data_IF_675157140571
#
_entry.id   IF_675157140571
#
_cell.length_a   1.000
_cell.length_b   1.000
_cell.length_c   1.000
_cell.angle_alpha   90.00
_cell.angle_beta   90.00
_cell.angle_gamma   90.00
#
_symmetry.space_group_name_H-M   'P 1'
#
loop_
_entity.id
_entity.type
_entity.pdbx_description
1 polymer ?
#
# COMPACT_ATOMS: atom_id res chain seq x y z
N UNK A 1 3.45 80.00 15.44
CA UNK A 1 4.28 80.18 17.26
C UNK A 1 4.03 78.61 17.38
N UNK A 2 5.16 77.75 17.58
CA UNK A 2 5.42 76.89 18.15
C UNK A 2 4.90 76.84 20.12
N UNK A 3 4.30 75.56 20.37
CA UNK A 3 5.19 74.85 20.91
C UNK A 3 3.71 73.58 21.88
N UNK A 4 3.40 72.48 21.79
CA UNK A 4 3.99 71.46 22.70
C UNK A 4 4.21 71.01 23.81
N UNK A 5 3.79 69.69 24.47
CA UNK A 5 4.08 69.50 25.46
C UNK A 5 2.19 69.55 26.22
N UNK A 6 1.64 68.06 26.96
CA UNK A 6 2.02 67.41 27.05
C UNK A 6 1.40 66.14 27.47
N UNK A 7 1.21 64.88 26.71
CA UNK A 7 1.49 63.78 26.82
C UNK A 7 1.52 63.34 28.91
N UNK A 8 0.95 62.33 28.73
CA UNK A 8 1.08 61.55 30.43
C UNK A 8 -0.82 62.29 31.13
N UNK A 9 -1.88 61.49 30.73
CA UNK A 9 -2.34 61.35 31.42
C UNK A 9 -3.65 60.16 31.30
N UNK A 10 -2.97 59.08 31.76
CA UNK A 10 -3.98 58.11 32.88
C UNK A 10 -4.68 56.82 31.94
N UNK A 11 -4.06 56.05 30.87
CA UNK A 11 -3.64 54.73 31.47
C UNK A 11 -4.00 54.93 33.19
N UNK A 12 -5.29 54.23 33.36
CA UNK A 12 -5.43 53.70 34.87
C UNK A 12 -7.14 53.91 35.18
N UNK A 13 -8.34 54.47 34.81
CA UNK A 13 -10.07 54.28 34.98
C UNK A 13 -10.50 53.01 34.09
N UNK A 14 -10.22 51.59 34.28
CA UNK A 14 -11.23 51.35 34.11
C UNK A 14 -12.76 50.51 35.14
N UNK A 15 -13.85 51.00 34.07
CA UNK A 15 -14.84 50.81 34.46
C UNK A 15 -15.82 50.81 33.49
N UNK A 16 -16.29 49.40 33.21
CA UNK A 16 -18.12 48.98 32.96
C UNK A 16 -18.44 49.22 31.72
N UNK A 17 -18.91 47.83 31.43
CA UNK A 17 -20.27 47.46 30.90
C UNK A 17 -20.75 48.40 29.30
N UNK A 18 -20.33 47.26 27.93
CA UNK A 18 -21.91 47.24 27.28
C UNK A 18 -21.26 46.11 26.15
N UNK A 19 -22.56 44.74 26.31
CA UNK A 19 -22.65 44.02 25.80
C UNK A 19 -22.44 44.15 24.06
N UNK A 20 -22.07 43.84 22.93
CA UNK A 20 -22.80 43.20 22.15
C UNK A 20 -22.12 42.77 20.65
N UNK A 21 -22.16 40.83 20.19
CA UNK A 21 -21.75 40.35 18.94
C UNK A 21 -20.34 39.07 18.74
N UNK A 22 -21.10 38.41 19.65
CA UNK A 22 -20.85 37.25 18.79
C UNK A 22 -21.14 36.95 17.57
N UNK A 23 -20.33 37.00 16.98
CA UNK A 23 -19.86 36.45 15.44
C UNK A 23 -18.98 35.21 15.16
N UNK A 24 -19.48 34.07 15.44
CA UNK A 24 -19.44 33.00 14.58
C UNK A 24 -18.36 32.56 13.29
N UNK A 25 -17.54 31.83 13.94
CA UNK A 25 -16.56 31.55 12.63
C UNK A 25 -16.52 30.03 13.34
N UNK A 26 -16.87 28.96 13.37
CA UNK A 26 -16.28 27.94 14.03
C UNK A 26 -15.88 27.54 12.12
N UNK A 27 -14.41 27.28 12.17
CA UNK A 27 -13.72 26.59 11.18
C UNK A 27 -13.47 25.45 11.38
N UNK A 28 -13.87 24.65 10.30
CA UNK A 28 -13.81 23.19 10.86
C UNK A 28 -12.42 22.57 11.36
N UNK A 29 -12.17 21.78 12.23
CA UNK A 29 -11.13 21.38 12.82
C UNK A 29 -10.64 20.35 11.27
N UNK A 30 -9.44 20.47 10.92
CA UNK A 30 -8.81 19.99 10.04
C UNK A 30 -7.62 19.03 11.30
N UNK A 31 -8.35 17.92 11.45
CA UNK A 31 -7.09 16.81 12.19
C UNK A 31 -7.22 16.36 10.90
N UNK A 32 -6.07 16.12 10.22
CA UNK A 32 -5.78 15.07 9.02
C UNK A 32 -4.08 14.78 9.86
N UNK A 33 -4.07 13.56 10.76
CA UNK A 33 -3.01 12.87 10.91
C UNK A 33 -3.08 11.90 9.79
N UNK A 34 -1.75 11.92 9.56
CA UNK A 34 -1.80 10.61 7.98
C UNK A 34 -1.76 9.57 8.56
N UNK A 35 -2.58 8.62 8.69
CA UNK A 35 -3.15 7.34 8.68
C UNK A 35 -1.83 6.95 7.81
N UNK A 36 -1.16 6.29 7.83
CA UNK A 36 -0.09 5.77 7.10
C UNK A 36 -1.16 4.17 6.97
N UNK A 37 -1.89 4.66 5.39
CA UNK A 37 -2.39 3.66 5.22
C UNK A 37 -1.44 2.37 4.49
N UNK A 38 -1.07 1.27 5.17
CA UNK A 38 -0.38 0.48 4.87
C UNK A 38 -2.07 0.24 4.21
N UNK A 39 -1.76 -0.27 2.73
CA UNK A 39 -2.49 -0.79 1.92
C UNK A 39 -2.02 -2.39 2.45
N UNK A 40 -3.45 -2.74 3.23
CA UNK A 40 -3.48 -4.41 3.14
C UNK A 40 -3.73 -4.99 1.74
N UNK A 41 -2.89 -5.29 0.86
CA UNK A 41 -2.82 -5.37 -0.13
C UNK A 41 -3.01 -7.43 -0.22
N UNK A 42 -3.01 -7.39 1.30
CA UNK A 42 -2.85 -9.12 1.05
C UNK A 42 -3.88 -9.90 1.32
N UNK A 43 -5.15 -8.82 1.52
CA UNK A 43 -6.17 -9.55 2.23
C UNK A 43 -7.65 -9.92 0.85
N UNK A 44 -7.28 -8.84 0.05
CA UNK A 44 -8.33 -9.12 -0.90
C UNK A 44 -7.80 -9.53 -2.34
N UNK A 45 -6.18 -9.59 -2.38
CA UNK A 45 -6.00 -10.48 -3.93
C UNK A 45 -6.08 -11.59 -3.69
N UNK A 46 -6.53 -12.24 -5.16
CA UNK A 46 -6.56 -13.62 -5.54
C UNK A 46 -5.02 -14.13 -6.15
N UNK A 47 -4.45 -15.06 -5.92
CA UNK A 47 -3.69 -15.37 -6.40
C UNK A 47 -3.51 -15.93 -7.94
N UNK A 48 -2.64 -15.95 -9.02
CA UNK A 48 -2.85 -16.27 -9.99
C UNK A 48 -1.84 -16.96 -10.57
N UNK A 49 -2.23 -17.75 -11.90
CA UNK A 49 -0.70 -18.52 -12.45
C UNK A 49 0.22 -17.46 -12.70
N UNK A 50 1.17 -17.82 -12.68
CA UNK A 50 2.43 -16.85 -13.12
C UNK A 50 2.86 -15.78 -11.88
N UNK A 51 1.82 -15.89 -10.68
CA UNK A 51 2.31 -15.21 -9.24
C UNK A 51 3.55 -15.82 -9.08
N UNK A 52 4.30 -15.30 -8.03
CA UNK A 52 5.40 -15.76 -7.34
C UNK A 52 4.99 -15.02 -5.69
N UNK A 53 5.42 -16.56 -5.07
CA UNK A 53 4.86 -16.56 -3.37
C UNK A 53 5.12 -16.66 -2.88
N UNK A 54 5.73 -15.73 -1.72
CA UNK A 54 6.90 -15.46 -0.50
C UNK A 54 6.15 -16.77 0.69
N UNK A 55 7.01 -18.02 0.98
CA UNK A 55 5.97 -18.49 2.08
C UNK A 55 7.17 -18.87 3.12
N UNK A 56 6.55 -18.31 4.07
CA UNK A 56 7.63 -18.20 5.38
C UNK A 56 6.97 -19.54 6.22
N UNK A 57 7.74 -20.79 6.50
CA UNK A 57 7.77 -21.47 7.19
C UNK A 57 8.65 -21.48 8.99
N UNK A 58 7.94 -21.36 9.44
CA UNK A 58 8.50 -21.70 11.15
C UNK A 58 7.46 -22.66 11.99
N UNK A 59 8.47 -22.99 12.37
CA UNK A 59 8.09 -24.34 13.65
C UNK A 59 8.38 -24.10 15.17
N UNK A 60 7.73 -24.51 15.80
CA UNK A 60 7.87 -24.28 17.46
C UNK A 60 9.29 -25.31 17.89
N UNK A 61 10.59 -25.22 17.84
CA UNK A 61 11.27 -25.38 18.09
C UNK A 61 12.30 -25.77 17.55
N UNK A 62 12.41 -25.40 16.04
CA UNK A 62 14.01 -25.06 15.61
C UNK A 62 14.15 -23.47 15.17
N UNK A 63 15.66 -22.87 15.84
CA UNK A 63 15.38 -21.46 15.12
C UNK A 63 15.57 -20.96 13.88
N UNK A 64 14.72 -21.75 12.72
CA UNK A 64 15.50 -21.63 11.51
C UNK A 64 14.05 -21.20 10.77
N UNK A 65 13.99 -20.40 10.45
CA UNK A 65 12.42 -19.71 9.70
C UNK A 65 12.83 -19.63 8.55
N UNK A 66 12.27 -20.88 7.80
CA UNK A 66 12.24 -20.93 6.42
C UNK A 66 11.44 -20.20 5.33
N UNK A 67 12.65 -19.74 4.64
CA UNK A 67 11.27 -18.66 3.73
C UNK A 67 11.78 -19.40 2.24
N UNK A 68 10.37 -19.47 1.64
CA UNK A 68 10.18 -20.02 0.12
C UNK A 68 9.56 -18.80 -0.93
N UNK A 69 10.38 -18.81 -2.12
CA UNK A 69 9.66 -17.86 -3.08
C UNK A 69 9.41 -19.21 -4.06
N UNK A 70 7.91 -19.11 -4.67
CA UNK A 70 7.63 -19.96 -5.16
C UNK A 70 6.83 -19.54 -6.27
N UNK A 71 7.03 -19.90 -7.95
CA UNK A 71 5.94 -19.57 -8.87
C UNK A 71 4.98 -20.05 -9.21
N UNK A 72 3.50 -20.00 -9.02
CA UNK A 72 2.38 -20.14 -9.21
C UNK A 72 2.64 -20.83 -10.38
N UNK A 73 2.48 -22.40 -10.61
CA UNK A 73 2.89 -23.38 -12.53
C UNK A 73 1.54 -22.34 -13.42
N UNK A 74 1.56 -22.80 -14.38
CA UNK A 74 0.28 -22.76 -15.56
C UNK A 74 -0.73 -24.06 -15.06
N UNK A 75 -0.45 -24.83 -14.09
CA UNK A 75 -1.52 -25.94 -13.36
C UNK A 75 -2.01 -25.85 -12.32
N UNK A 76 -1.29 -24.12 -12.09
CA UNK A 76 -2.30 -23.46 -10.75
C UNK A 76 -1.52 -23.95 -9.43
N UNK A 77 -0.66 -24.54 -9.06
CA UNK A 77 0.04 -25.11 -7.78
C UNK A 77 1.32 -24.47 -8.03
N UNK A 78 1.49 -24.78 -6.52
CA UNK A 78 3.13 -24.70 -5.94
C UNK A 78 3.60 -25.81 -5.36
N UNK A 79 4.76 -26.03 -5.42
CA UNK A 79 5.67 -27.45 -4.90
C UNK A 79 6.08 -26.48 -3.96
N UNK A 80 6.32 -27.31 -2.26
CA UNK A 80 7.22 -27.19 -1.99
C UNK A 80 7.61 -28.86 -1.10
N UNK A 81 8.78 -28.28 -0.07
CA UNK A 81 9.48 -29.43 0.62
C UNK A 81 8.43 -30.00 1.13
N UNK A 82 8.28 -31.25 1.01
CA UNK A 82 7.56 -32.70 1.21
C UNK A 82 5.83 -32.23 0.82
N UNK A 83 5.80 -31.40 0.26
CA UNK A 83 4.57 -30.91 -0.50
C UNK A 83 4.62 -30.91 -1.87
N UNK A 84 3.99 -31.98 -2.53
CA UNK A 84 4.22 -31.96 -4.19
C UNK A 84 2.74 -31.43 -4.50
N UNK A 85 2.84 -29.96 -5.34
CA UNK A 85 1.94 -29.60 -6.12
C UNK A 85 0.58 -29.05 -5.29
N UNK A 86 0.61 -28.55 -4.53
CA UNK A 86 -0.62 -27.60 -3.83
C UNK A 86 -1.13 -26.56 -4.55
N UNK A 87 -2.75 -26.69 -4.59
CA UNK A 87 -3.06 -25.71 -5.48
C UNK A 87 -3.36 -24.17 -4.74
N UNK A 88 -2.75 -23.17 -5.43
CA UNK A 88 -2.77 -21.88 -5.25
C UNK A 88 -3.68 -20.90 -5.86
N UNK A 89 -4.10 -21.59 -7.32
CA UNK A 89 -4.92 -20.33 -8.21
C UNK A 89 -6.30 -20.37 -7.20
N UNK A 90 -6.74 -19.15 -7.60
CA UNK A 90 -8.14 -18.56 -6.76
C UNK A 90 -8.21 -18.32 -5.35
N UNK A 91 -7.18 -18.77 -4.73
CA UNK A 91 -7.26 -18.44 -3.48
C UNK A 91 -6.84 -16.97 -2.47
N UNK A 92 -6.84 -16.74 -1.48
CA UNK A 92 -5.86 -15.51 -1.06
C UNK A 92 -4.82 -15.92 -0.32
N UNK A 93 -4.06 -15.23 -0.19
CA UNK A 93 -2.77 -15.78 0.74
C UNK A 93 -3.05 -15.93 2.20
N UNK A 94 -3.97 -15.93 2.79
CA UNK A 94 -4.40 -16.31 4.24
C UNK A 94 -4.55 -17.62 3.78
N UNK A 95 -6.00 -17.91 2.68
CA UNK A 95 -6.45 -19.21 2.67
C UNK A 95 -5.78 -20.36 2.08
N UNK A 96 -4.15 -20.16 1.46
CA UNK A 96 -3.41 -21.05 0.93
C UNK A 96 -2.24 -21.24 2.19
N UNK A 97 -1.90 -20.08 3.58
CA UNK A 97 -1.29 -20.57 4.08
C UNK A 97 -2.04 -21.52 4.80
N UNK A 98 -3.55 -21.80 5.42
CA UNK A 98 -4.44 -22.10 6.33
C UNK A 98 -4.23 -23.74 6.05
N UNK A 99 -4.26 -23.76 4.49
CA UNK A 99 -4.10 -24.83 3.88
C UNK A 99 -3.08 -25.99 3.49
N UNK A 100 -1.70 -25.05 3.43
CA UNK A 100 -0.64 -25.33 3.70
C UNK A 100 -0.26 -26.28 5.13
N UNK A 101 -1.12 -25.03 6.26
CA UNK A 101 -0.72 -26.14 7.63
C UNK A 101 -1.04 -26.66 7.36
N UNK A 102 -2.17 -27.15 7.48
CA UNK A 102 -2.92 -28.16 6.99
C UNK A 102 -2.35 -29.62 6.00
N UNK A 103 -2.03 -29.32 5.47
CA UNK A 103 -1.22 -30.19 4.62
C UNK A 103 0.30 -30.86 4.95
N UNK A 104 0.42 -29.80 5.91
CA UNK A 104 1.79 -30.14 6.23
C UNK A 104 1.95 -31.30 7.63
N UNK A 105 0.75 -30.64 8.60
CA UNK A 105 0.71 -31.47 9.75
C UNK A 105 -0.22 -33.07 9.52
N UNK A 106 -0.73 -33.10 8.30
CA UNK A 106 -2.00 -34.10 7.71
C UNK A 106 -1.16 -35.21 7.66
N UNK A 107 0.21 -34.68 6.59
CA UNK A 107 1.57 -35.23 6.06
C UNK A 107 2.22 -36.24 7.51
N UNK A 108 2.20 -35.68 7.96
CA UNK A 108 2.83 -36.01 9.41
C UNK A 108 4.73 -35.58 9.52
N UNK A 109 4.77 -34.36 8.40
CA UNK A 109 5.85 -33.94 8.64
C UNK A 109 6.28 -32.67 9.49
N UNK A 110 5.21 -31.89 10.25
CA UNK A 110 5.27 -31.50 11.22
C UNK A 110 3.99 -31.77 12.76
N UNK A 111 4.71 -31.12 13.51
CA UNK A 111 3.63 -31.50 15.04
C UNK A 111 2.47 -30.01 15.08
N UNK A 112 3.40 -29.19 14.76
CA UNK A 112 2.38 -27.80 14.99
C UNK A 112 3.75 -26.84 13.91
N UNK A 113 3.37 -26.09 13.52
CA UNK A 113 3.62 -25.32 12.19
C UNK A 113 2.75 -23.79 11.65
N UNK A 114 3.54 -22.90 11.64
CA UNK A 114 2.68 -21.63 11.39
C UNK A 114 3.94 -21.65 9.63
N UNK A 115 3.04 -21.39 9.23
CA UNK A 115 2.87 -20.85 7.67
C UNK A 115 2.24 -19.58 7.55
N UNK A 116 2.86 -19.02 6.94
CA UNK A 116 2.54 -17.37 6.17
C UNK A 116 3.35 -17.50 4.59
N UNK A 117 1.80 -17.29 4.16
CA UNK A 117 2.31 -16.81 2.32
C UNK A 117 1.74 -15.30 2.51
N UNK A 118 2.31 -14.66 1.21
CA UNK A 118 2.46 -13.36 0.60
C UNK A 118 3.05 -13.03 -0.83
N UNK A 119 2.16 -12.71 -1.26
CA UNK A 119 2.05 -12.32 -2.86
C UNK A 119 3.55 -11.60 -2.94
N UNK A 120 4.77 -11.66 -3.76
CA UNK A 120 5.53 -10.87 -4.07
C UNK A 120 5.30 -9.33 -4.98
N UNK A 121 5.76 -8.49 -4.41
CA UNK A 121 5.66 -7.39 -5.34
C UNK A 121 5.66 -7.63 -6.94
N UNK A 122 4.70 -7.29 -7.52
CA UNK A 122 4.88 -7.26 -8.53
C UNK A 122 5.42 -6.03 -9.60
N UNK A 123 6.00 -5.71 -10.58
CA UNK A 123 6.34 -4.49 -11.12
C UNK A 123 5.76 -4.11 -12.54
N UNK A 124 5.48 -2.95 -12.77
CA UNK A 124 5.97 -2.58 -14.51
C UNK A 124 6.10 -1.16 -14.73
N UNK A 125 6.67 -1.20 -16.17
CA UNK A 125 7.18 -0.14 -16.25
C UNK A 125 6.75 0.73 -17.43
N UNK A 126 7.13 2.07 -17.41
CA UNK A 126 6.53 2.79 -18.03
C UNK A 126 8.10 3.92 -18.65
N UNK A 127 7.99 3.67 -19.89
CA UNK A 127 8.88 4.94 -20.85
C UNK A 127 8.67 5.85 -22.01
N UNK A 128 9.17 6.45 -22.38
CA UNK A 128 9.04 7.52 -23.03
C UNK A 128 9.02 8.57 -22.28
N UNK A 129 7.97 9.59 -23.51
CA UNK A 129 7.46 10.91 -22.98
C UNK A 129 6.57 11.12 -21.83
N UNK A 130 6.78 10.60 -20.40
CA UNK A 130 6.50 10.88 -19.25
C UNK A 130 7.13 11.83 -18.46
N UNK A 131 6.62 12.41 -17.49
CA UNK A 131 7.10 13.20 -16.35
C UNK A 131 8.57 12.38 -15.79
N UNK A 132 7.81 11.30 -14.81
CA UNK A 132 8.29 10.38 -14.33
C UNK A 132 8.71 8.56 -15.54
N UNK A 133 9.81 8.44 -15.85
CA UNK A 133 9.90 7.35 -16.53
C UNK A 133 10.58 6.61 -15.39
N UNK A 134 10.28 4.97 -15.57
CA UNK A 134 10.86 3.87 -14.73
C UNK A 134 10.08 2.83 -14.37
N UNK A 135 9.89 2.30 -13.33
CA UNK A 135 9.75 1.51 -12.45
C UNK A 135 8.74 1.77 -11.66
N UNK A 136 7.56 1.32 -11.52
CA UNK A 136 6.63 1.15 -10.99
C UNK A 136 5.68 -0.11 -9.69
N UNK A 137 5.17 0.24 -8.78
CA UNK A 137 4.90 -0.54 -8.49
C UNK A 137 3.24 -1.14 -8.59
N UNK A 138 3.12 -2.47 -8.93
CA UNK A 138 1.69 -2.61 -10.07
C UNK A 138 0.94 -3.21 -8.52
N UNK A 139 -0.67 -2.29 -8.77
CA UNK A 139 -1.41 -3.10 -8.31
C UNK A 139 -2.38 -3.92 -9.43
N UNK A 140 -3.22 -4.19 -8.19
CA UNK A 140 -4.52 -5.32 -8.76
C UNK A 140 -5.75 -4.27 -9.79
N UNK A 141 -5.75 -2.61 -9.15
CA UNK A 141 -6.39 -1.43 -9.97
C UNK A 141 -5.82 -0.86 -10.77
N UNK A 142 -4.62 -0.99 -11.37
CA UNK A 142 -3.86 -0.32 -12.67
C UNK A 142 -4.66 -0.30 -13.58
N UNK A 143 -4.68 1.08 -14.37
CA UNK A 143 -5.06 1.22 -15.38
C UNK A 143 -4.21 1.62 -16.32
N UNK A 144 -4.08 2.02 -17.47
CA UNK A 144 -3.41 2.99 -18.31
C UNK A 144 -3.02 4.21 -18.06
N UNK A 145 -4.09 4.98 -17.80
CA UNK A 145 -4.60 6.52 -17.55
C UNK A 145 -3.85 6.26 -15.79
N UNK A 146 -4.16 5.78 -14.56
CA UNK A 146 -3.63 5.31 -13.76
C UNK A 146 -2.32 5.65 -13.19
N UNK A 147 -1.85 4.35 -14.59
CA UNK A 147 -0.31 3.89 -14.35
C UNK A 147 0.44 5.93 -15.12
N UNK A 148 0.21 6.26 -16.41
CA UNK A 148 0.85 7.54 -16.57
C UNK A 148 0.47 8.46 -15.04
N UNK A 149 -1.11 8.62 -14.86
CA UNK A 149 -0.77 9.85 -13.62
C UNK A 149 0.45 9.38 -12.32
N UNK A 150 0.38 7.87 -11.89
CA UNK A 150 1.79 7.77 -11.29
C UNK A 150 2.74 8.23 -11.62
N UNK A 151 2.89 8.17 -13.44
CA UNK A 151 4.29 9.03 -13.54
C UNK A 151 4.48 10.03 -13.48
N UNK A 152 3.51 11.20 -13.47
CA UNK A 152 3.22 11.93 -13.43
C UNK A 152 2.62 13.10 -14.30
N UNK A 153 2.00 11.79 -15.38
CA UNK A 153 1.60 12.42 -16.41
C UNK A 153 2.18 12.60 -17.59
N UNK A 154 1.82 13.08 -18.86
CA UNK A 154 2.63 13.26 -20.38
C UNK A 154 3.83 14.61 -20.29
N UNK A 155 4.97 14.44 -20.53
CA UNK A 155 5.43 15.76 -21.00
C UNK A 155 4.58 16.28 -22.11
N UNK A 156 5.24 17.44 -22.24
CA UNK A 156 4.46 18.47 -23.26
C UNK A 156 4.52 18.36 -24.45
N UNK A 157 5.62 17.26 -25.16
CA UNK A 157 5.84 16.61 -26.39
C UNK A 157 5.62 15.06 -26.60
N UNK A 158 5.09 14.51 -25.51
CA UNK A 158 3.98 13.15 -25.65
C UNK A 158 3.16 13.39 -26.51
N UNK A 159 3.22 12.33 -27.64
CA UNK A 159 1.81 12.12 -28.01
C UNK A 159 0.35 11.27 -27.28
N UNK A 160 -0.80 12.13 -27.07
CA UNK A 160 -1.43 11.95 -25.63
C UNK A 160 -2.30 10.84 -26.87
N UNK A 161 -2.47 10.87 -27.44
CA UNK A 161 -3.46 9.72 -28.32
C UNK A 161 -2.96 8.45 -28.88
N UNK A 162 -1.38 8.19 -28.59
CA UNK A 162 -0.79 6.90 -29.07
C UNK A 162 -0.16 6.19 -27.80
N UNK A 163 -0.64 5.31 -27.27
CA UNK A 163 -0.18 4.24 -26.17
C UNK A 163 0.41 3.19 -26.60
N UNK A 164 1.28 2.34 -26.45
CA UNK A 164 2.04 1.35 -26.89
C UNK A 164 2.32 0.32 -25.41
N UNK A 165 1.09 -1.00 -25.20
CA UNK A 165 1.30 -1.67 -23.93
C UNK A 165 1.73 -2.81 -24.99
N UNK A 166 3.10 -3.48 -24.12
CA UNK A 166 3.21 -4.48 -24.15
C UNK A 166 3.34 -5.37 -23.05
N UNK A 167 2.54 -7.18 -23.11
CA UNK A 167 2.42 -8.12 -22.54
C UNK A 167 3.03 -9.42 -22.64
N UNK A 168 3.47 -10.18 -21.77
CA UNK A 168 3.84 -11.04 -22.08
C UNK A 168 5.32 -11.18 -23.10
N UNK A 169 5.52 -10.55 -23.52
CA UNK A 169 6.99 -10.43 -24.76
C UNK A 169 6.54 -10.20 -26.15
#
# INVERSE_FOLDING_TARGET
MKMKHAFAWIVSVALIVAMSGCAMFSGPSAKESPTTEKMDKSAAEKIRAGDEVLIRISGTGTSTDSVYSETVSEGGTISLPYLQGVAAVGKTPSQLSEELKKAYVDGGFFRDVNVTSSLKDRFFYIRGEVRNSGRFLWSSDITVMKAIATAGGFTDFANPRTVKISRNG
#
